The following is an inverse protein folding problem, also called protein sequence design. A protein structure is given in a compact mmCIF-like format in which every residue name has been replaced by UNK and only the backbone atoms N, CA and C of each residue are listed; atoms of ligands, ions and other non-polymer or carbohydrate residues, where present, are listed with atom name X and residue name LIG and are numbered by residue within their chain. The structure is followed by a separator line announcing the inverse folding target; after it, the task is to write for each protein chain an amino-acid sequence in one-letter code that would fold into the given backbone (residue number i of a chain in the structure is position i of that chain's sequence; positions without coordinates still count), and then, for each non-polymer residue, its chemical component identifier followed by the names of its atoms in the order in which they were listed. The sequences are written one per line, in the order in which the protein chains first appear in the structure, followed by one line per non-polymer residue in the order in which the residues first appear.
data_IF_526491253406
#
_entry.id   IF_526491253406
#
_cell.length_a   1.000
_cell.length_b   1.000
_cell.length_c   1.000
_cell.angle_alpha   90.00
_cell.angle_beta   90.00
_cell.angle_gamma   90.00
#
_symmetry.space_group_name_H-M   'P 1'
#
loop_
_entity.id
_entity.type
_entity.pdbx_description
1 polymer ?
#
# COMPACT_ATOMS: atom_id res chain seq x y z
N UNK A 1 40.81 -39.41 -52.80
CA UNK A 1 42.36 -38.95 -52.74
C UNK A 1 41.86 -37.55 -51.47
N UNK A 2 41.95 -37.89 -50.31
CA UNK A 2 42.61 -37.87 -49.24
C UNK A 2 43.03 -36.39 -48.50
N UNK A 3 42.70 -35.74 -47.85
CA UNK A 3 43.04 -36.47 -46.52
C UNK A 3 42.54 -35.53 -45.45
N UNK A 4 42.38 -36.18 -43.99
CA UNK A 4 42.01 -35.41 -42.84
C UNK A 4 42.93 -34.14 -42.32
N UNK A 5 42.59 -33.47 -41.16
CA UNK A 5 42.97 -32.51 -40.37
C UNK A 5 42.30 -32.59 -39.07
N UNK A 6 42.25 -33.70 -38.09
CA UNK A 6 41.91 -33.25 -37.09
C UNK A 6 42.69 -32.67 -36.34
N UNK A 7 42.64 -31.48 -35.65
CA UNK A 7 43.19 -30.64 -34.54
C UNK A 7 42.75 -30.90 -33.14
N UNK A 8 43.10 -32.01 -32.77
CA UNK A 8 42.93 -31.80 -30.92
C UNK A 8 44.02 -31.16 -29.80
N UNK A 9 43.18 -29.82 -29.24
CA UNK A 9 44.28 -29.45 -28.50
C UNK A 9 43.69 -29.29 -27.19
N UNK A 10 43.95 -30.13 -25.81
CA UNK A 10 44.14 -29.92 -24.60
C UNK A 10 43.19 -28.82 -23.90
N UNK A 11 42.17 -29.24 -22.86
CA UNK A 11 41.62 -28.85 -21.89
C UNK A 11 42.68 -28.55 -21.18
N UNK A 12 42.67 -27.06 -20.74
CA UNK A 12 43.32 -26.47 -19.72
C UNK A 12 42.97 -26.31 -18.72
N UNK A 13 42.78 -26.95 -17.27
CA UNK A 13 42.06 -26.79 -16.02
C UNK A 13 42.81 -25.55 -15.25
N UNK A 14 42.23 -24.20 -15.22
CA UNK A 14 42.82 -23.42 -14.43
C UNK A 14 41.83 -23.33 -13.03
N UNK A 15 42.34 -23.95 -11.91
CA UNK A 15 41.77 -23.63 -10.85
C UNK A 15 42.62 -22.33 -9.85
N UNK A 16 41.74 -21.35 -9.57
CA UNK A 16 42.63 -19.94 -8.62
C UNK A 16 42.25 -20.84 -7.39
N UNK A 17 43.17 -21.33 -6.54
CA UNK A 17 43.97 -20.68 -5.04
C UNK A 17 42.89 -19.94 -4.55
N UNK A 18 42.27 -20.59 -3.42
CA UNK A 18 41.60 -19.25 -2.13
C UNK A 18 41.85 -18.24 -1.64
N UNK A 19 40.99 -17.61 -1.99
CA UNK A 19 41.84 -15.93 -0.87
C UNK A 19 40.88 -15.93 0.35
N UNK A 20 41.55 -16.15 1.58
CA UNK A 20 39.97 -15.98 2.84
C UNK A 20 40.20 -14.38 2.72
N UNK A 21 38.97 -14.04 2.39
CA UNK A 21 38.45 -12.65 2.94
C UNK A 21 37.61 -12.77 4.28
N UNK A 22 37.93 -12.29 4.76
CA UNK A 22 37.96 -12.45 6.70
C UNK A 22 36.55 -11.14 6.50
N UNK A 23 35.45 -11.66 6.44
CA UNK A 23 34.11 -10.70 6.71
C UNK A 23 33.80 -10.32 8.28
N UNK A 24 34.40 -9.33 8.15
CA UNK A 24 33.52 -8.58 9.73
C UNK A 24 31.98 -8.39 9.20
N UNK A 25 31.25 -9.29 10.14
CA UNK A 25 29.83 -9.40 9.89
C UNK A 25 29.15 -7.59 10.21
N UNK A 26 28.23 -7.18 9.83
CA UNK A 26 27.82 -6.11 10.33
C UNK A 26 26.88 -6.79 11.27
N UNK A 27 26.39 -6.55 12.54
CA UNK A 27 25.55 -6.85 13.51
C UNK A 27 24.44 -6.01 13.07
N UNK A 28 23.15 -6.48 12.31
CA UNK A 28 22.03 -5.85 12.41
C UNK A 28 20.95 -6.93 11.07
N UNK A 29 20.90 -7.90 11.00
CA UNK A 29 19.83 -8.50 10.02
C UNK A 29 18.30 -8.08 10.72
N UNK A 30 17.38 -7.27 10.06
CA UNK A 30 15.36 -7.80 10.22
C UNK A 30 15.31 -8.95 10.42
N UNK A 31 14.61 -9.53 11.65
CA UNK A 31 14.19 -10.25 11.41
C UNK A 31 12.72 -10.55 10.93
N UNK A 32 13.18 -11.22 9.54
CA UNK A 32 10.88 -11.30 8.78
C UNK A 32 10.26 -12.06 9.87
N UNK A 33 8.85 -11.42 10.49
CA UNK A 33 8.13 -12.37 11.02
C UNK A 33 6.91 -12.28 10.29
N UNK A 34 6.84 -13.04 9.54
CA UNK A 34 5.55 -13.77 8.90
C UNK A 34 5.05 -14.23 10.33
N UNK A 35 3.60 -13.73 10.62
CA UNK A 35 3.10 -14.54 11.94
C UNK A 35 1.22 -13.78 10.76
N UNK A 36 1.05 -14.68 10.36
CA UNK A 36 -0.96 -15.24 10.24
C UNK A 36 -1.97 -14.11 10.79
N UNK A 37 -2.26 -13.47 9.83
CA UNK A 37 -3.46 -12.64 10.39
C UNK A 37 -4.67 -13.45 9.47
N UNK A 38 -5.44 -14.27 10.30
CA UNK A 38 -7.00 -14.74 9.98
C UNK A 38 -7.73 -13.26 10.00
N UNK A 39 -8.90 -13.22 9.02
CA UNK A 39 -9.74 -12.45 9.69
C UNK A 39 -10.74 -12.70 10.53
N UNK A 40 -10.89 -12.09 12.14
CA UNK A 40 -12.32 -13.15 12.55
C UNK A 40 -12.98 -11.63 12.28
N UNK A 41 -14.57 -11.83 12.25
CA UNK A 41 -15.34 -10.60 11.92
C UNK A 41 -15.90 -10.54 13.54
N UNK A 42 -15.94 -9.19 13.75
CA UNK A 42 -16.11 -8.40 14.76
C UNK A 42 -17.87 -8.87 14.97
N UNK A 43 -18.49 -9.43 16.14
CA UNK A 43 -20.01 -9.44 16.61
C UNK A 43 -19.85 -8.69 18.02
N UNK A 44 -20.62 -7.59 17.57
CA UNK A 44 -21.23 -6.52 18.62
C UNK A 44 -23.10 -7.25 18.88
N UNK A 45 -22.82 -7.53 19.90
CA UNK A 45 -23.80 -7.75 20.99
C UNK A 45 -24.03 -7.29 22.17
N UNK A 46 -23.78 -6.39 22.48
CA UNK A 46 -24.36 -6.00 24.01
C UNK A 46 -25.76 -6.57 24.74
N UNK A 47 -26.54 -7.36 25.26
CA UNK A 47 -27.92 -7.13 25.87
C UNK A 47 -27.48 -7.52 27.13
N UNK A 48 -28.45 -6.77 27.98
CA UNK A 48 -28.47 -6.50 29.24
C UNK A 48 -28.90 -7.53 30.60
N UNK A 49 -28.18 -7.77 31.40
CA UNK A 49 -28.68 -8.81 32.40
C UNK A 49 -29.51 -8.14 32.74
N UNK A 50 -30.82 -8.38 33.45
CA UNK A 50 -32.12 -8.18 34.03
C UNK A 50 -32.31 -9.25 35.12
N UNK A 51 -32.39 -8.99 36.46
CA UNK A 51 -33.14 -8.97 37.42
C UNK A 51 -34.01 -10.73 37.56
N UNK A 52 -33.76 -11.40 38.42
CA UNK A 52 -34.16 -12.28 39.56
C UNK A 52 -35.23 -11.34 40.09
N UNK A 53 -36.43 -12.23 40.02
CA UNK A 53 -37.72 -11.75 40.85
C UNK A 53 -38.49 -13.12 40.95
N UNK A 54 -38.64 -12.99 42.55
CA UNK A 54 -39.38 -14.38 43.04
C UNK A 54 -40.56 -14.09 42.95
N UNK A 55 -41.71 -15.31 42.32
CA UNK A 55 -43.13 -14.76 42.86
C UNK A 55 -44.11 -15.87 42.34
N UNK A 56 -44.49 -17.00 43.26
CA UNK A 56 -45.23 -17.46 43.72
C UNK A 56 -46.24 -18.31 42.33
N UNK A 57 -46.88 -19.91 42.78
CA UNK A 57 -47.27 -20.77 42.29
C UNK A 57 -48.95 -20.61 42.05
N UNK A 58 -49.86 -20.52 41.49
CA UNK A 58 -50.99 -20.93 41.96
C UNK A 58 -51.70 -21.90 40.55
N UNK A 59 -52.28 -23.14 40.75
CA UNK A 59 -52.50 -23.92 39.88
C UNK A 59 -54.24 -23.94 39.67
N UNK A 60 -54.56 -23.76 38.50
CA UNK A 60 -55.67 -24.42 37.74
C UNK A 60 -56.47 -23.90 36.45
N UNK A 61 -56.34 -24.37 35.11
CA UNK A 61 -57.44 -24.18 34.36
C UNK A 61 -56.64 -25.12 33.18
N UNK A 62 -57.38 -26.11 32.83
CA UNK A 62 -57.35 -26.58 31.50
C UNK A 62 -58.34 -25.43 30.57
N UNK A 63 -57.85 -25.33 29.33
CA UNK A 63 -58.58 -24.75 28.40
C UNK A 63 -57.20 -24.78 27.17
N UNK A 64 -57.99 -25.86 26.11
CA UNK A 64 -57.90 -26.58 24.61
C UNK A 64 -56.84 -24.84 23.58
N UNK A 65 -56.25 -25.81 23.24
CA UNK A 65 -56.15 -25.17 21.77
C UNK A 65 -56.66 -24.29 21.19
N UNK A 66 -55.32 -23.14 20.45
CA UNK A 66 -55.83 -23.30 18.64
C UNK A 66 -54.80 -23.40 18.55
N UNK A 67 -54.60 -24.42 17.02
CA UNK A 67 -53.61 -25.33 16.26
C UNK A 67 -52.64 -23.99 15.84
N UNK A 68 -51.13 -24.19 16.59
CA UNK A 68 -50.52 -23.19 16.04
C UNK A 68 -50.18 -23.06 14.09
N UNK A 69 -50.52 -22.37 13.52
CA UNK A 69 -50.31 -21.88 12.31
C UNK A 69 -49.34 -22.47 11.96
N UNK A 70 -48.95 -23.65 10.77
CA UNK A 70 -47.94 -23.83 10.21
C UNK A 70 -47.48 -22.74 9.25
N UNK A 71 -46.10 -22.21 10.02
CA UNK A 71 -45.28 -21.40 9.21
C UNK A 71 -45.13 -21.64 7.73
N UNK A 72 -46.00 -20.86 7.01
CA UNK A 72 -45.80 -21.26 5.49
C UNK A 72 -44.03 -20.88 5.27
N UNK A 73 -43.50 -22.00 5.09
CA UNK A 73 -41.88 -22.57 4.63
C UNK A 73 -41.92 -21.35 3.42
N UNK A 74 -41.28 -20.30 3.65
CA UNK A 74 -41.02 -19.20 2.68
C UNK A 74 -40.43 -19.59 1.74
N UNK A 75 -40.99 -20.33 0.42
CA UNK A 75 -40.27 -20.51 -0.57
C UNK A 75 -39.77 -19.51 -1.72
N UNK A 76 -38.62 -19.68 -1.14
CA UNK A 76 -37.37 -18.42 -1.41
C UNK A 76 -36.83 -18.96 -2.85
N UNK A 77 -37.43 -18.33 -4.16
CA UNK A 77 -37.61 -18.99 -5.52
C UNK A 77 -35.52 -19.02 -5.70
N UNK A 78 -35.25 -20.39 -6.72
CA UNK A 78 -34.23 -19.83 -7.00
C UNK A 78 -33.74 -19.14 -7.32
N UNK A 79 -32.68 -17.84 -6.93
CA UNK A 79 -32.12 -17.27 -7.24
C UNK A 79 -31.30 -17.25 -8.90
N UNK A 80 -32.24 -16.87 -9.56
CA UNK A 80 -31.64 -16.83 -10.69
C UNK A 80 -30.47 -15.76 -11.23
N UNK A 81 -29.28 -16.57 -11.60
CA UNK A 81 -28.06 -15.90 -11.58
C UNK A 81 -28.26 -15.01 -12.83
N UNK A 82 -28.14 -13.73 -12.03
CA UNK A 82 -28.49 -12.64 -12.85
C UNK A 82 -27.44 -11.65 -13.36
N UNK A 83 -26.97 -11.58 -14.62
CA UNK A 83 -25.90 -11.01 -15.22
C UNK A 83 -25.74 -9.71 -15.25
N UNK A 84 -24.41 -8.63 -14.63
CA UNK A 84 -24.66 -7.30 -14.81
C UNK A 84 -25.14 -6.75 -15.96
N UNK A 85 -25.64 -5.94 -15.69
CA UNK A 85 -26.09 -5.19 -17.38
C UNK A 85 -24.91 -4.53 -18.25
N UNK A 86 -24.72 -4.43 -19.09
CA UNK A 86 -23.68 -3.60 -19.81
C UNK A 86 -24.72 -2.32 -20.16
N UNK A 87 -24.02 -0.81 -19.93
CA UNK A 87 -23.92 0.03 -20.49
C UNK A 87 -23.71 0.49 -22.29
N UNK A 88 -22.89 0.02 -22.25
CA UNK A 88 -22.38 -0.25 -23.53
C UNK A 88 -23.19 -0.90 -24.39
N UNK A 89 -23.76 -0.54 -26.28
CA UNK A 89 -24.23 -0.50 -27.07
C UNK A 89 -22.91 -2.14 -27.65
N UNK A 90 -22.23 -1.65 -27.35
CA UNK A 90 -21.09 -2.60 -28.10
C UNK A 90 -20.59 -4.17 -27.15
N UNK A 91 -21.08 -4.33 -25.85
CA UNK A 91 -20.79 -4.70 -24.80
C UNK A 91 -21.96 -5.58 -24.04
N UNK A 92 -21.83 -6.92 -24.17
CA UNK A 92 -23.14 -7.65 -23.92
C UNK A 92 -22.20 -8.50 -22.55
N UNK A 93 -22.98 -8.67 -21.53
CA UNK A 93 -22.48 -9.92 -20.15
C UNK A 93 -22.96 -11.25 -21.12
N UNK A 94 -22.47 -12.50 -20.90
CA UNK A 94 -22.65 -13.49 -20.97
C UNK A 94 -22.14 -14.77 -19.64
N UNK A 95 -22.81 -15.78 -19.71
CA UNK A 95 -22.10 -16.81 -18.97
C UNK A 95 -21.13 -18.09 -20.00
N UNK A 96 -20.16 -18.38 -18.76
CA UNK A 96 -19.30 -19.49 -19.35
C UNK A 96 -19.94 -20.01 -20.14
N UNK A 97 -20.75 -20.90 -19.49
CA UNK A 97 -21.61 -22.26 -19.93
C UNK A 97 -22.27 -21.84 -21.96
N UNK A 98 -22.51 -20.54 -22.39
CA UNK A 98 -22.81 -19.86 -23.33
C UNK A 98 -21.88 -20.57 -24.52
N UNK A 99 -22.41 -21.12 -25.80
CA UNK A 99 -21.38 -20.98 -26.58
C UNK A 99 -21.02 -20.02 -27.21
N UNK A 100 -19.56 -20.29 -27.31
CA UNK A 100 -18.50 -19.21 -28.55
C UNK A 100 -19.25 -18.69 -29.55
N UNK A 101 -19.66 -17.70 -29.83
CA UNK A 101 -20.12 -17.12 -31.44
C UNK A 101 -19.12 -17.36 -32.21
N UNK A 102 -19.82 -18.03 -33.02
CA UNK A 102 -18.61 -17.81 -34.64
C UNK A 102 -17.73 -16.87 -35.00
N UNK A 103 -16.50 -17.22 -35.30
CA UNK A 103 -15.26 -16.34 -35.19
C UNK A 103 -15.14 -16.07 -34.26
N UNK A 104 -15.15 -15.79 -32.58
CA UNK A 104 -14.99 -15.61 -31.76
C UNK A 104 -13.67 -16.51 -30.80
N UNK A 105 -13.15 -16.06 -29.93
CA UNK A 105 -12.16 -17.03 -29.50
C UNK A 105 -12.27 -16.07 -27.87
N UNK A 106 -12.04 -16.47 -26.73
CA UNK A 106 -12.23 -16.85 -25.42
C UNK A 106 -10.73 -16.06 -24.86
N UNK A 107 -10.33 -14.99 -24.18
CA UNK A 107 -9.71 -13.84 -23.68
C UNK A 107 -9.77 -14.54 -22.34
N UNK A 108 -8.94 -15.36 -21.41
CA UNK A 108 -8.76 -15.48 -20.00
C UNK A 108 -8.53 -13.57 -19.32
N UNK A 109 -9.09 -13.37 -18.34
CA UNK A 109 -8.79 -12.21 -17.25
C UNK A 109 -7.11 -12.54 -17.04
N UNK A 110 -6.31 -11.77 -17.24
CA UNK A 110 -5.02 -11.62 -16.50
C UNK A 110 -4.01 -10.52 -17.04
N UNK A 111 -4.09 -10.83 -18.80
CA UNK A 111 -2.73 -9.69 -19.15
C UNK A 111 -4.10 -8.63 -19.21
N UNK A 112 -3.63 -7.48 -18.64
CA UNK A 112 -4.16 -6.20 -18.83
C UNK A 112 -4.16 -5.56 -20.14
N UNK A 113 -3.19 -5.56 -20.98
CA UNK A 113 -2.50 -5.58 -22.26
C UNK A 113 -3.45 -6.20 -22.99
N UNK A 114 -3.70 -7.38 -23.17
CA UNK A 114 -4.35 -7.78 -24.10
C UNK A 114 -5.98 -7.87 -24.17
N UNK A 115 -6.50 -7.72 -22.95
CA UNK A 115 -7.79 -7.73 -22.45
C UNK A 115 -8.13 -6.30 -22.51
N UNK A 116 -7.89 -5.13 -22.54
CA UNK A 116 -7.65 -3.92 -22.66
C UNK A 116 -7.69 -3.31 -24.14
N UNK A 117 -6.66 -3.86 -24.70
CA UNK A 117 -6.71 -3.85 -26.52
C UNK A 117 -7.78 -4.24 -27.28
N UNK A 118 -8.24 -5.33 -26.92
CA UNK A 118 -9.06 -6.48 -27.53
C UNK A 118 -10.28 -5.63 -26.93
N UNK A 119 -10.58 -5.40 -26.08
CA UNK A 119 -12.16 -4.38 -25.67
C UNK A 119 -11.87 -3.36 -26.73
N UNK A 120 -10.69 -2.69 -27.02
CA UNK A 120 -10.57 -1.29 -27.60
C UNK A 120 -11.23 -1.45 -28.89
N UNK A 121 -10.17 -2.51 -29.67
CA UNK A 121 -10.14 -2.92 -31.38
C UNK A 121 -11.21 -3.18 -31.74
N UNK A 122 -11.90 -4.13 -30.44
CA UNK A 122 -13.62 -4.29 -31.12
C UNK A 122 -14.70 -3.61 -31.49
N UNK A 123 -14.87 -2.66 -30.12
CA UNK A 123 -15.75 -1.26 -30.80
C UNK A 123 -15.14 -0.38 -31.79
N UNK A 124 -13.63 -0.63 -31.72
CA UNK A 124 -13.79 0.24 -33.07
C UNK A 124 -13.96 -0.51 -34.45
N UNK A 125 -14.04 -1.97 -34.57
CA UNK A 125 -14.32 -2.64 -35.23
C UNK A 125 -16.21 -2.69 -35.53
N UNK A 126 -16.63 -2.06 -34.48
CA UNK A 126 -18.25 -2.05 -34.40
C UNK A 126 -18.65 -3.10 -34.21
N UNK A 127 -17.91 -4.50 -33.56
CA UNK A 127 -18.25 -5.79 -33.32
C UNK A 127 -18.77 -5.83 -31.51
N UNK A 128 -19.23 -6.56 -31.20
CA UNK A 128 -20.12 -6.63 -29.74
C UNK A 128 -18.95 -7.91 -29.11
N UNK A 129 -18.27 -7.39 -27.93
CA UNK A 129 -17.25 -7.71 -27.12
C UNK A 129 -18.63 -8.63 -25.95
N UNK A 130 -18.01 -9.65 -25.81
CA UNK A 130 -18.65 -10.58 -24.77
C UNK A 130 -18.52 -10.34 -23.62
N UNK A 131 -18.64 -10.03 -22.20
CA UNK A 131 -17.86 -10.05 -20.79
C UNK A 131 -18.44 -11.50 -20.29
N UNK A 132 -17.37 -12.05 -20.17
CA UNK A 132 -17.85 -13.73 -19.51
C UNK A 132 -18.06 -13.57 -18.11
N UNK A 133 -18.99 -14.19 -17.56
CA UNK A 133 -19.21 -14.45 -16.23
C UNK A 133 -19.28 -15.68 -15.71
N UNK A 134 -18.61 -16.17 -14.62
CA UNK A 134 -19.03 -17.51 -13.73
C UNK A 134 -20.82 -17.50 -14.02
N UNK A 135 -21.12 -18.92 -13.71
CA UNK A 135 -21.90 -19.68 -13.51
C UNK A 135 -22.97 -18.61 -12.60
N UNK A 136 -22.33 -18.03 -11.54
CA UNK A 136 -23.39 -17.52 -10.75
C UNK A 136 -23.32 -15.75 -10.89
N UNK A 137 -22.64 -15.66 -12.14
CA UNK A 137 -22.84 -14.20 -12.89
C UNK A 137 -22.25 -13.13 -11.74
N UNK A 138 -21.57 -13.53 -10.46
CA UNK A 138 -20.50 -12.10 -9.93
C UNK A 138 -19.07 -12.32 -10.42
N UNK A 139 -18.58 -13.25 -11.24
CA UNK A 139 -17.32 -13.09 -11.05
C UNK A 139 -16.60 -13.18 -12.68
N UNK A 140 -16.09 -11.87 -13.17
CA UNK A 140 -15.77 -12.04 -14.45
C UNK A 140 -14.70 -12.75 -14.83
N UNK A 141 -14.61 -13.95 -15.79
CA UNK A 141 -13.44 -14.44 -15.86
C UNK A 141 -12.82 -14.16 -17.40
N UNK A 142 -13.46 -13.25 -17.87
CA UNK A 142 -12.70 -13.03 -19.65
C UNK A 142 -13.60 -12.51 -20.53
N UNK A 143 -13.13 -12.48 -21.64
CA UNK A 143 -13.85 -11.81 -22.76
C UNK A 143 -14.11 -12.64 -23.77
N UNK A 144 -15.16 -12.59 -24.95
CA UNK A 144 -15.02 -12.97 -26.18
C UNK A 144 -15.12 -12.09 -27.43
N UNK A 145 -14.30 -12.19 -27.77
CA UNK A 145 -13.47 -11.31 -28.88
C UNK A 145 -13.26 -12.20 -30.04
N UNK A 146 -13.82 -11.26 -31.52
CA UNK A 146 -12.94 -12.22 -32.61
C UNK A 146 -11.53 -12.39 -32.69
N UNK A 147 -11.14 -13.13 -33.07
CA UNK A 147 -10.27 -14.04 -33.72
C UNK A 147 -8.98 -13.22 -34.07
N UNK A 148 -9.64 -12.62 -35.42
CA UNK A 148 -8.82 -11.85 -35.81
C UNK A 148 -8.30 -10.63 -35.20
N UNK A 149 -9.01 -9.71 -34.10
CA UNK A 149 -8.55 -8.81 -33.03
C UNK A 149 -7.67 -9.77 -32.18
N UNK A 150 -7.83 -10.84 -31.88
CA UNK A 150 -6.92 -11.14 -30.77
C UNK A 150 -5.59 -11.64 -31.34
N UNK A 151 -5.43 -11.72 -32.40
CA UNK A 151 -4.03 -12.65 -33.39
C UNK A 151 -3.78 -10.90 -33.16
N UNK A 152 -4.22 -9.95 -34.12
CA UNK A 152 -3.41 -8.55 -33.62
C UNK A 152 -3.14 -8.23 -32.57
N UNK A 153 -3.68 -7.88 -31.70
CA UNK A 153 -3.65 -7.73 -30.51
C UNK A 153 -2.64 -8.32 -29.79
N UNK A 154 -2.29 -9.37 -29.57
CA UNK A 154 -1.20 -11.14 -29.61
C UNK A 154 -0.12 -10.17 -30.02
N UNK A 155 0.09 -10.23 -31.21
CA UNK A 155 1.07 -10.15 -31.81
C UNK A 155 2.23 -8.37 -31.80
N UNK A 156 0.91 -7.71 -31.19
CA UNK A 156 1.35 -6.27 -31.13
C UNK A 156 1.54 -5.99 -29.20
N UNK A 157 1.42 -7.52 -28.87
CA UNK A 157 1.93 -7.58 -27.41
C UNK A 157 3.08 -7.96 -27.27
N UNK A 158 3.28 -8.82 -27.89
CA UNK A 158 4.60 -9.33 -28.53
C UNK A 158 5.93 -8.71 -28.59
N UNK A 159 5.57 -8.14 -29.71
CA UNK A 159 6.20 -6.79 -30.79
C UNK A 159 6.53 -5.46 -29.72
N UNK A 160 5.58 -5.02 -28.73
CA UNK A 160 5.89 -4.28 -27.55
C UNK A 160 6.22 -4.38 -26.25
N UNK A 161 6.89 -6.12 -26.19
CA UNK A 161 7.04 -5.91 -24.46
C UNK A 161 8.14 -5.78 -24.03
N UNK A 162 9.08 -5.47 -24.48
CA UNK A 162 10.40 -4.79 -24.00
C UNK A 162 9.94 -3.45 -23.76
N UNK A 163 9.63 -3.18 -24.88
CA UNK A 163 9.31 -1.31 -24.46
C UNK A 163 8.73 -1.17 -23.44
N UNK A 164 7.59 -1.41 -23.20
CA UNK A 164 6.51 -1.38 -22.58
C UNK A 164 7.56 -1.86 -20.90
N UNK A 165 8.42 -2.99 -20.95
CA UNK A 165 8.88 -3.38 -19.54
C UNK A 165 10.22 -2.34 -19.70
N UNK A 166 10.45 -1.57 -20.54
CA UNK A 166 11.84 -0.69 -20.13
C UNK A 166 11.10 0.49 -19.92
N UNK A 167 9.68 1.06 -20.66
CA UNK A 167 9.31 2.45 -19.95
C UNK A 167 8.81 2.44 -18.25
N UNK A 168 8.43 1.05 -18.09
CA UNK A 168 7.88 0.84 -16.66
C UNK A 168 9.12 1.11 -15.54
N UNK A 169 10.06 0.58 -15.95
CA UNK A 169 11.19 0.34 -15.35
C UNK A 169 11.62 2.07 -15.36
N UNK A 170 12.13 2.74 -16.66
CA UNK A 170 12.46 4.41 -16.51
C UNK A 170 11.80 5.23 -15.74
N UNK A 171 9.99 5.36 -15.54
CA UNK A 171 9.54 5.70 -14.76
C UNK A 171 9.22 5.48 -13.36
N UNK A 172 9.54 3.77 -12.75
CA UNK A 172 10.11 3.83 -11.53
C UNK A 172 11.24 4.18 -11.32
N UNK A 173 12.35 4.40 -12.04
CA UNK A 173 13.71 5.20 -11.54
C UNK A 173 13.61 6.59 -11.24
N UNK A 174 12.60 7.26 -12.02
CA UNK A 174 12.36 8.90 -12.08
C UNK A 174 11.43 8.94 -10.94
N UNK A 175 10.70 8.25 -10.66
CA UNK A 175 9.92 8.16 -9.56
C UNK A 175 10.51 8.23 -8.12
N UNK A 176 11.33 6.90 -7.86
CA UNK A 176 12.53 6.98 -6.93
C UNK A 176 13.27 8.07 -6.72
N UNK A 177 14.15 8.78 -8.07
CA UNK A 177 14.70 9.67 -7.75
C UNK A 177 14.16 10.96 -7.60
N UNK A 178 13.24 11.56 -7.87
CA UNK A 178 12.47 12.40 -7.21
C UNK A 178 12.14 12.03 -5.75
N UNK A 179 11.56 10.93 -5.88
CA UNK A 179 11.63 11.01 -3.97
C UNK A 179 12.85 11.18 -3.11
N UNK A 180 13.74 10.55 -3.57
CA UNK A 180 15.19 11.05 -3.19
C UNK A 180 15.35 12.82 -3.13
N UNK A 181 15.02 12.90 -4.18
CA UNK A 181 15.53 14.74 -4.21
C UNK A 181 14.96 15.22 -3.00
N UNK A 182 13.40 14.64 -2.85
CA UNK A 182 12.58 15.81 -2.40
C UNK A 182 13.22 15.00 -0.84
N UNK A 183 13.71 14.19 -0.42
CA UNK A 183 13.88 13.58 1.25
C UNK A 183 15.30 14.78 1.22
N UNK A 184 15.88 14.79 0.28
CA UNK A 184 17.15 15.45 0.59
C UNK A 184 16.99 17.12 0.48
N UNK A 185 15.76 17.35 0.13
CA UNK A 185 15.34 19.24 0.07
C UNK A 185 14.77 19.38 1.60
N UNK A 186 13.90 17.95 1.77
CA UNK A 186 13.23 18.18 3.33
C UNK A 186 14.23 17.92 4.45
N UNK A 187 14.86 17.12 4.65
CA UNK A 187 16.12 16.57 5.57
C UNK A 187 17.55 16.56 5.07
N UNK A 188 17.41 18.31 4.91
CA UNK A 188 18.90 18.09 4.54
C UNK A 188 20.52 17.66 5.49
N UNK A 189 20.06 17.72 7.03
CA UNK A 189 20.95 16.99 7.71
C UNK A 189 20.57 15.66 8.18
N UNK A 190 19.58 14.64 7.67
CA UNK A 190 19.48 13.55 7.47
C UNK A 190 20.47 12.56 6.98
N UNK A 191 21.42 11.72 8.02
CA UNK A 191 21.76 10.40 7.43
C UNK A 191 21.91 9.95 6.49
N UNK A 192 22.90 9.99 5.45
CA UNK A 192 22.92 9.00 3.87
C UNK A 192 22.34 7.67 4.19
N UNK A 193 22.58 7.18 5.40
CA UNK A 193 22.31 5.64 5.50
C UNK A 193 20.97 5.37 5.83
N UNK A 194 19.97 6.64 6.61
CA UNK A 194 18.80 7.04 6.91
C UNK A 194 18.06 7.21 5.72
N UNK A 195 18.48 7.68 4.78
CA UNK A 195 17.77 7.74 3.75
C UNK A 195 17.34 6.63 2.57
N UNK A 196 18.80 5.87 2.71
CA UNK A 196 18.07 4.78 1.82
C UNK A 196 17.50 3.65 1.74
N UNK A 197 17.43 3.51 3.40
CA UNK A 197 17.13 3.01 4.07
C UNK A 197 15.33 3.29 4.48
N UNK A 198 15.11 4.26 4.11
CA UNK A 198 13.56 4.77 4.05
C UNK A 198 13.15 4.80 2.68
N UNK A 199 13.68 5.06 1.48
CA UNK A 199 13.50 4.93 0.35
C UNK A 199 13.46 3.20 -0.07
N UNK A 200 14.00 2.36 0.58
CA UNK A 200 14.22 0.91 -0.11
C UNK A 200 12.81 0.63 0.58
N UNK A 201 12.34 0.98 2.13
CA UNK A 201 11.18 0.40 2.67
C UNK A 201 10.10 1.09 2.28
N UNK A 202 9.88 2.65 2.25
CA UNK A 202 8.90 3.35 2.19
C UNK A 202 8.18 3.65 1.00
N UNK A 203 8.83 3.25 0.11
CA UNK A 203 8.70 3.81 -1.71
C UNK A 203 8.91 2.69 -2.81
N UNK A 204 9.29 1.26 -2.22
CA UNK A 204 8.94 0.15 -2.80
C UNK A 204 7.81 -0.08 -3.30
N UNK A 205 7.62 -0.17 -5.18
CA UNK A 205 6.81 -0.32 -5.93
C UNK A 205 6.00 -1.63 -5.32
N UNK A 206 4.32 -1.83 -5.32
CA UNK A 206 3.83 -2.87 -4.80
C UNK A 206 3.08 -3.27 -3.27
N UNK A 207 3.96 -2.32 -2.93
CA UNK A 207 3.60 -2.76 -1.38
C UNK A 207 2.73 -2.04 -0.52
N UNK A 208 2.01 -1.23 -1.08
CA UNK A 208 0.55 -0.43 -0.38
C UNK A 208 1.29 0.55 0.35
N UNK A 209 2.66 0.94 1.25
CA UNK A 209 3.05 1.65 1.84
C UNK A 209 2.83 3.52 1.53
N UNK A 210 3.14 4.56 2.17
CA UNK A 210 3.17 5.74 2.02
C UNK A 210 3.58 6.70 1.32
N UNK A 211 4.87 5.40 0.98
CA UNK A 211 5.30 6.23 -0.72
C UNK A 211 4.72 6.18 -1.96
N UNK A 212 3.49 5.75 -2.06
CA UNK A 212 2.85 5.19 -3.85
C UNK A 212 1.51 5.58 -3.34
N UNK A 213 1.05 6.34 -2.22
CA UNK A 213 -0.35 6.15 -2.12
C UNK A 213 -0.95 7.70 -2.41
N UNK A 214 -1.59 7.17 -3.22
CA UNK A 214 -2.42 8.78 -4.35
C UNK A 214 -3.16 9.55 -3.72
N UNK A 215 -3.25 9.37 -2.42
CA UNK A 215 -4.24 10.34 -1.59
C UNK A 215 -3.64 11.79 -0.83
N UNK A 216 -2.14 11.56 -0.83
CA UNK A 216 -1.35 12.01 -0.02
C UNK A 216 -0.35 12.61 -0.97
N UNK A 217 -0.13 14.03 -0.82
CA UNK A 217 1.08 15.22 -1.23
C UNK A 217 2.57 14.06 -1.03
N UNK A 218 3.50 14.69 -2.14
CA UNK A 218 4.92 13.69 -1.98
C UNK A 218 5.37 14.28 -0.85
N UNK A 219 5.56 15.22 -0.22
CA UNK A 219 5.70 15.55 1.10
C UNK A 219 5.12 15.60 1.66
N UNK A 220 3.85 14.96 2.03
CA UNK A 220 3.50 14.65 2.96
C UNK A 220 4.11 13.26 3.29
N UNK A 221 4.34 12.43 2.06
CA UNK A 221 4.62 11.01 2.15
C UNK A 221 6.12 10.71 2.81
N UNK A 222 6.89 11.70 2.55
CA UNK A 222 8.13 12.12 2.76
C UNK A 222 8.17 11.92 4.37
N UNK A 223 7.47 13.26 4.77
CA UNK A 223 7.04 13.37 6.48
C UNK A 223 6.78 11.99 7.14
N UNK A 224 5.58 11.52 6.54
CA UNK A 224 5.31 10.06 7.04
C UNK A 224 6.45 9.23 7.15
N UNK A 225 7.14 8.70 5.94
CA UNK A 225 8.00 8.07 5.85
C UNK A 225 9.42 8.10 7.30
N UNK A 226 9.49 9.56 7.10
CA UNK A 226 11.09 9.73 8.31
C UNK A 226 10.42 9.64 9.47
N UNK A 227 9.38 9.95 9.98
CA UNK A 227 8.47 9.76 11.36
C UNK A 227 8.37 8.35 11.23
N UNK A 228 7.70 7.24 10.61
CA UNK A 228 8.02 6.00 10.49
C UNK A 228 9.15 5.42 10.94
N UNK A 229 10.26 6.12 9.94
CA UNK A 229 11.57 5.55 10.22
C UNK A 229 12.41 5.84 11.84
N UNK A 230 12.21 7.08 12.02
CA UNK A 230 12.90 7.60 13.61
C UNK A 230 11.83 6.96 14.82
N UNK A 231 10.55 6.51 14.23
CA UNK A 231 10.14 5.80 15.63
C UNK A 231 10.45 4.83 15.75
N UNK A 232 10.71 3.79 14.88
CA UNK A 232 10.82 2.81 14.94
C UNK A 232 12.42 2.03 15.27
N UNK A 233 13.77 3.13 14.69
CA UNK A 233 14.80 3.09 14.91
C UNK A 233 15.60 3.80 15.75
N UNK A 234 15.34 4.97 16.12
CA UNK A 234 15.65 5.73 16.87
C UNK A 234 14.89 6.00 18.38
N UNK A 235 14.20 4.97 18.78
CA UNK A 235 13.28 5.29 20.10
C UNK A 235 12.81 4.09 20.82
N UNK A 236 12.34 3.74 21.88
CA UNK A 236 11.93 2.46 22.74
C UNK A 236 10.86 1.64 21.94
N UNK A 237 9.95 2.42 20.85
CA UNK A 237 8.72 2.06 20.14
C UNK A 237 8.50 0.14 20.06
N UNK A 238 9.34 0.18 19.61
CA UNK A 238 9.54 -1.29 19.62
C UNK A 238 9.40 -2.32 21.18
N UNK A 239 10.43 -1.49 21.69
CA UNK A 239 10.41 -2.53 23.14
C UNK A 239 8.92 -2.02 23.77
N UNK A 240 8.36 -0.46 23.84
CA UNK A 240 6.81 -0.89 24.33
C UNK A 240 5.87 -1.60 23.93
N UNK A 241 5.74 -1.90 22.35
CA UNK A 241 4.99 -2.71 22.44
C UNK A 241 5.01 -4.33 22.61
N UNK A 242 6.83 -4.42 22.41
CA UNK A 242 6.57 -5.86 23.35
C UNK A 242 6.20 -5.65 24.64
N UNK A 243 6.28 -4.70 25.46
CA UNK A 243 6.05 -4.71 26.42
C UNK A 243 4.17 -4.59 27.02
N UNK A 244 3.71 -4.61 25.88
CA UNK A 244 2.55 -4.96 25.94
C UNK A 244 1.29 -3.48 25.52
N UNK A 245 2.06 -2.67 25.63
CA UNK A 245 1.76 -0.93 25.31
C UNK A 245 0.55 -1.28 23.90
N UNK A 246 -0.12 -0.26 24.00
CA UNK A 246 -1.29 0.09 23.02
C UNK A 246 -0.66 1.03 21.94
N UNK A 247 -0.76 1.04 20.92
CA UNK A 247 -0.21 1.45 19.63
C UNK A 247 0.23 3.03 19.77
N UNK A 248 -0.99 3.74 20.24
CA UNK A 248 -1.80 4.99 20.37
C UNK A 248 -0.93 5.42 21.71
N UNK A 249 -0.64 4.62 22.77
CA UNK A 249 -0.43 4.68 23.96
C UNK A 249 1.47 5.20 23.58
N UNK A 250 1.86 4.04 23.07
CA UNK A 250 3.34 3.81 22.39
C UNK A 250 3.76 5.25 21.58
N UNK A 251 2.94 5.59 20.87
CA UNK A 251 3.52 6.90 19.67
C UNK A 251 3.28 7.70 20.14
N UNK A 252 2.39 8.22 21.36
CA UNK A 252 2.60 9.09 22.29
C UNK A 252 3.57 9.48 23.33
N UNK A 253 4.08 8.07 23.67
CA UNK A 253 4.99 8.29 24.61
C UNK A 253 6.46 8.74 23.94
N UNK A 254 6.64 8.28 22.32
CA UNK A 254 7.69 8.69 22.47
C UNK A 254 7.75 9.73 20.73
N UNK A 255 6.64 10.44 20.67
CA UNK A 255 6.30 11.71 20.16
C UNK A 255 6.94 12.49 20.11
N UNK A 256 7.29 13.22 21.50
CA UNK A 256 8.49 14.42 21.29
C UNK A 256 9.89 14.07 20.70
N UNK A 257 10.10 12.57 21.25
CA UNK A 257 11.21 12.57 20.34
C UNK A 257 11.61 12.17 19.16
N UNK A 258 10.22 11.78 18.53
CA UNK A 258 10.68 11.69 16.94
C UNK A 258 10.43 13.23 16.77
N UNK A 259 9.41 14.08 17.43
CA UNK A 259 9.55 15.82 16.79
C UNK A 259 10.75 16.10 16.61
N UNK A 260 11.74 16.13 17.90
CA UNK A 260 12.85 16.60 17.97
C UNK A 260 14.08 16.51 17.15
N UNK A 261 14.31 14.62 16.79
CA UNK A 261 14.73 14.00 15.90
C UNK A 261 14.75 14.56 14.67
N UNK A 262 13.00 14.64 14.10
CA UNK A 262 12.68 15.33 13.00
C UNK A 262 13.33 16.77 12.64
N UNK A 263 13.21 17.43 13.46
CA UNK A 263 13.00 18.68 13.36
C UNK A 263 15.08 19.22 13.04
N UNK A 264 16.03 18.28 13.79
CA UNK A 264 17.23 18.58 13.63
C UNK A 264 17.75 17.88 11.82
N UNK A 265 17.09 16.57 11.78
CA UNK A 265 16.94 16.45 10.03
C UNK A 265 16.88 17.58 9.48
N UNK A 266 15.37 18.57 9.74
CA UNK A 266 15.03 19.42 8.96
C UNK A 266 15.84 20.44 8.93
N UNK A 267 16.93 20.25 9.33
CA UNK A 267 17.80 21.71 9.67
C UNK A 267 17.05 23.13 10.87
N UNK A 268 16.46 22.26 11.49
CA UNK A 268 15.59 23.95 12.43
C UNK A 268 16.27 23.31 13.75
N UNK A 269 17.66 24.09 13.90
CA UNK A 269 18.02 23.78 15.33
C UNK A 269 16.99 24.07 15.95
N UNK A 270 16.70 22.68 16.79
CA UNK A 270 15.95 23.15 18.29
C UNK A 270 16.52 23.80 19.17
N UNK A 271 16.17 25.18 19.33
CA UNK A 271 16.75 25.90 20.89
C UNK A 271 16.44 24.60 21.89
N UNK A 272 16.84 24.13 22.73
CA UNK A 272 16.55 22.96 23.58
C UNK A 272 15.81 23.83 24.37
N UNK A 273 14.47 23.45 24.08
CA UNK A 273 13.64 23.93 25.45
C UNK A 273 13.57 23.40 26.83
N UNK A 274 15.06 24.31 27.61
CA UNK A 274 15.24 24.12 28.85
C UNK A 274 16.05 25.09 29.70
N UNK A 275 16.07 26.37 29.30
CA UNK A 275 16.10 27.06 30.20
C UNK A 275 15.50 28.34 30.29
N UNK A 276 14.74 28.27 31.65
CA UNK A 276 13.93 29.49 32.04
C UNK A 276 15.13 30.54 32.45
N UNK A 277 15.20 31.45 31.60
CA UNK A 277 15.89 32.93 32.03
C UNK A 277 14.61 33.68 32.46
N UNK A 278 14.56 33.44 34.03
CA UNK A 278 14.13 34.21 35.07
C UNK A 278 14.41 36.06 34.68
N UNK A 279 13.38 36.30 34.70
CA UNK A 279 13.57 37.60 35.08
C UNK A 279 14.01 38.56 34.83
N UNK A 280 13.70 39.78 34.17
CA UNK A 280 14.01 41.40 34.03
C UNK A 280 12.32 41.84 33.73
N UNK A 281 11.78 42.32 34.48
CA UNK A 281 10.60 43.50 34.57
C UNK A 281 11.53 44.04 34.56
N UNK A 282 11.59 45.34 34.09
CA UNK A 282 11.84 46.92 33.47
C UNK A 282 10.72 47.69 34.32
N UNK A 283 10.70 48.53 35.12
CA UNK A 283 9.17 49.50 35.58
C UNK A 283 9.34 50.77 34.39
N UNK A 284 7.70 50.88 34.71
CA UNK A 284 7.84 52.27 33.86
C UNK A 284 8.34 53.39 34.50
N UNK A 285 9.27 54.41 33.83
CA UNK A 285 8.85 56.15 33.27
C UNK A 285 8.81 56.41 34.29
N UNK A 286 10.25 57.60 34.43
CA UNK A 286 10.20 59.17 34.92
C UNK A 286 11.25 59.54 33.75
N UNK A 287 10.22 60.68 33.37
CA UNK A 287 10.91 61.70 32.61
C UNK A 287 12.01 62.93 33.06
N UNK A 288 12.93 63.01 32.65
CA UNK A 288 14.08 64.09 32.90
C UNK A 288 14.76 64.48 31.89
N UNK A 289 14.20 65.78 31.37
CA UNK A 289 14.95 66.48 30.39
C UNK A 289 16.34 66.87 30.46
N UNK A 290 17.32 66.94 29.55
CA UNK A 290 18.67 67.22 29.39
C UNK A 290 18.50 69.04 29.62
N UNK A 291 20.04 68.96 30.15
CA UNK A 291 19.79 70.42 30.47
C UNK A 291 20.98 70.42 29.12
N UNK A 292 20.85 71.84 28.26
CA UNK A 292 21.91 72.67 27.53
C UNK A 292 22.99 72.71 28.18
N UNK A 293 24.65 72.41 27.40
CA UNK A 293 25.43 73.26 27.23
C UNK A 293 26.57 72.40 26.30
N UNK A 294 26.32 73.40 25.01
CA UNK A 294 27.42 74.45 23.91
C UNK A 294 28.92 74.05 24.98
N UNK A 295 29.64 73.07 24.40
CA UNK A 295 31.00 73.62 23.58
C UNK A 295 31.74 72.92 22.27
N UNK A 296 32.29 74.04 21.77
CA UNK A 296 33.05 74.12 20.73
C UNK A 296 34.44 73.67 20.45
N UNK A 297 34.63 72.86 19.34
CA UNK A 297 36.37 72.79 19.05
C UNK A 297 36.22 72.15 17.95
N UNK A 298 36.32 71.42 16.53
CA UNK A 298 36.81 72.83 15.73
C UNK A 298 36.19 72.85 14.40
#
# INVERSE_FOLDING_TARGET
MAAANRSSRKKISNSPVGRRKSRTRPRFSPRSLQSLRSPQPRKNSLAPRGGRGTGRRSPFGRISKPAGNRSKRNWNPPKFSVLPASNDPLEKSCFERQPIPEGYIFVPKGDVYITRHCRVKTKESQRTVYAVYDKSGKRPLGLRVPSDIYATVSQSAAATADSRANAVKLRDERELAHSRQLLRTQFPLMPEDSLEIILNHAFLKGSGRVGRTATKSDAQKANLAVEAYIRHNHTPYEALLNHGHARTEARNAVWNTVRSIKAAWEGDSVEPMGLVTLRSRKPPGLDMEPPDQVCLIS
#
